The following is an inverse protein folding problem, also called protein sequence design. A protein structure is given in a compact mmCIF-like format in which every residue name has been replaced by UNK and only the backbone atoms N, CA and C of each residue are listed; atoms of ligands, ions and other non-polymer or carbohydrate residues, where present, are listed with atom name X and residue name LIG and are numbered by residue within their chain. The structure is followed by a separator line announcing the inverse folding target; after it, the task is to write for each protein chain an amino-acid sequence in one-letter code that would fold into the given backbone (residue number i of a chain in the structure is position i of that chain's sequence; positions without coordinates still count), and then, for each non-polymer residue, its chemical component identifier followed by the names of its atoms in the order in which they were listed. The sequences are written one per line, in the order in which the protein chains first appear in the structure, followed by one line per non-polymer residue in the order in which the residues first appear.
data_IF_855287439516
#
_entry.id   IF_855287439516
#
_cell.length_a   1.000
_cell.length_b   1.000
_cell.length_c   1.000
_cell.angle_alpha   90.00
_cell.angle_beta   90.00
_cell.angle_gamma   90.00
#
_symmetry.space_group_name_H-M   'P 1'
#
loop_
_entity.id
_entity.type
_entity.pdbx_description
1 polymer ?
#
# COMPACT_ATOMS: atom_id res chain seq x y z
N UNK A 1 -53.65 -15.92 -15.07
CA UNK A 1 -53.99 -17.26 -15.42
C UNK A 1 -52.34 -17.10 -15.67
N UNK A 2 -51.34 -18.13 -15.58
CA UNK A 2 -49.92 -17.98 -15.71
C UNK A 2 -49.50 -18.18 -16.81
N UNK A 3 -48.67 -17.19 -18.34
CA UNK A 3 -48.70 -17.39 -19.00
C UNK A 3 -47.72 -18.41 -19.70
N UNK A 4 -48.02 -19.43 -20.70
CA UNK A 4 -47.15 -20.39 -21.47
C UNK A 4 -45.43 -20.24 -21.43
N UNK A 5 -45.16 -19.27 -21.15
CA UNK A 5 -43.78 -19.23 -20.84
C UNK A 5 -43.15 -18.86 -19.58
N UNK A 6 -44.30 -18.95 -18.58
CA UNK A 6 -44.42 -18.88 -17.19
C UNK A 6 -44.14 -20.84 -16.75
N UNK A 7 -45.14 -21.22 -17.56
CA UNK A 7 -45.24 -22.21 -17.46
C UNK A 7 -43.94 -23.51 -18.09
N UNK A 8 -43.61 -23.22 -19.10
CA UNK A 8 -42.35 -23.85 -19.77
C UNK A 8 -40.63 -23.51 -18.79
N UNK A 9 -40.72 -21.86 -18.12
CA UNK A 9 -39.98 -22.03 -17.06
C UNK A 9 -40.04 -23.09 -15.91
N UNK A 10 -40.91 -23.29 -15.45
CA UNK A 10 -41.59 -24.12 -14.03
C UNK A 10 -41.22 -25.39 -14.50
N UNK A 11 -41.23 -25.97 -15.93
CA UNK A 11 -41.08 -26.94 -16.29
C UNK A 11 -39.73 -27.90 -16.35
N UNK A 12 -39.20 -26.41 -16.92
CA UNK A 12 -37.12 -26.78 -16.94
C UNK A 12 -36.98 -26.74 -15.94
N UNK A 13 -37.04 -25.87 -14.99
CA UNK A 13 -36.61 -25.22 -13.41
C UNK A 13 -36.95 -27.25 -12.91
N UNK A 14 -38.20 -27.64 -12.68
CA UNK A 14 -38.30 -29.48 -12.01
C UNK A 14 -37.12 -30.23 -12.69
N UNK A 15 -36.85 -29.88 -14.09
CA UNK A 15 -35.99 -30.68 -14.79
C UNK A 15 -34.77 -30.76 -14.40
N UNK A 16 -34.14 -30.10 -14.34
CA UNK A 16 -32.68 -29.05 -14.25
C UNK A 16 -32.60 -29.42 -12.57
N UNK A 17 -33.27 -29.84 -11.70
CA UNK A 17 -33.45 -29.74 -10.25
C UNK A 17 -33.42 -31.18 -10.29
N UNK A 18 -34.02 -32.36 -11.17
CA UNK A 18 -34.16 -33.84 -11.06
C UNK A 18 -32.38 -34.00 -11.48
N UNK A 19 -32.50 -33.14 -12.56
CA UNK A 19 -31.02 -33.80 -12.92
C UNK A 19 -29.42 -33.16 -11.93
N UNK A 20 -29.64 -32.32 -11.65
CA UNK A 20 -29.33 -31.90 -10.11
C UNK A 20 -28.62 -33.02 -9.14
N UNK A 21 -29.75 -33.73 -9.03
CA UNK A 21 -29.40 -34.96 -7.98
C UNK A 21 -28.78 -36.20 -8.45
N UNK A 22 -29.38 -36.61 -9.61
CA UNK A 22 -28.11 -37.56 -10.65
C UNK A 22 -26.55 -37.19 -10.80
N UNK A 23 -26.24 -36.01 -10.95
CA UNK A 23 -25.25 -35.92 -11.54
C UNK A 23 -23.82 -35.41 -10.35
N UNK A 24 -23.16 -36.59 -10.02
CA UNK A 24 -21.78 -37.04 -9.12
C UNK A 24 -21.78 -35.18 -8.57
N UNK A 25 -21.83 -34.54 -7.12
CA UNK A 25 -21.06 -33.62 -6.85
C UNK A 25 -19.86 -33.31 -7.22
N UNK A 26 -19.46 -32.26 -8.15
CA UNK A 26 -18.17 -32.29 -8.84
C UNK A 26 -17.06 -32.02 -7.32
N UNK A 27 -16.21 -32.82 -7.64
CA UNK A 27 -15.49 -32.59 -6.29
C UNK A 27 -14.94 -31.03 -6.06
N UNK A 28 -15.17 -30.49 -4.67
CA UNK A 28 -14.84 -29.29 -3.87
C UNK A 28 -13.63 -28.86 -4.30
N UNK A 29 -13.44 -27.65 -4.82
CA UNK A 29 -11.61 -27.50 -5.38
C UNK A 29 -10.82 -27.75 -4.11
N UNK A 30 -10.34 -28.74 -3.91
CA UNK A 30 -8.85 -29.04 -2.60
C UNK A 30 -8.29 -27.67 -3.36
N UNK A 31 -8.41 -26.75 -2.59
CA UNK A 31 -7.86 -25.86 -2.22
C UNK A 31 -6.64 -26.10 -1.44
N UNK A 32 -5.44 -25.37 -2.53
CA UNK A 32 -4.16 -26.07 -1.97
C UNK A 32 -3.45 -25.47 -1.05
N UNK A 33 -3.13 -26.39 0.26
CA UNK A 33 -2.30 -25.69 1.75
C UNK A 33 -1.76 -24.64 1.67
N UNK A 34 -2.24 -23.09 1.46
CA UNK A 34 -1.55 -22.02 1.67
C UNK A 34 -0.53 -21.89 2.32
N UNK A 35 0.50 -22.66 1.70
CA UNK A 35 1.91 -22.20 1.62
C UNK A 35 2.32 -20.83 1.97
N UNK A 36 2.80 -20.21 3.29
CA UNK A 36 3.09 -18.82 3.59
C UNK A 36 3.77 -18.16 2.08
N UNK A 37 3.34 -17.64 1.35
CA UNK A 37 4.47 -17.32 0.31
C UNK A 37 4.72 -15.60 1.27
N UNK A 38 5.23 -15.57 1.96
CA UNK A 38 5.80 -14.12 2.18
C UNK A 38 7.01 -13.78 1.35
N UNK A 39 7.25 -13.00 0.84
CA UNK A 39 7.97 -11.96 0.35
C UNK A 39 9.02 -11.16 1.54
N UNK A 40 10.12 -11.40 1.58
CA UNK A 40 11.22 -11.06 2.21
C UNK A 40 11.48 -9.36 2.32
N UNK A 41 10.72 -8.49 2.30
CA UNK A 41 11.54 -7.47 1.96
C UNK A 41 11.90 -6.72 3.18
N UNK A 42 12.77 -5.92 2.48
CA UNK A 42 14.30 -4.95 3.56
C UNK A 42 13.51 -3.43 4.00
N UNK A 43 14.09 -3.29 5.25
CA UNK A 43 13.72 -1.99 6.08
C UNK A 43 14.88 -1.62 5.73
N UNK A 44 14.43 0.11 5.27
CA UNK A 44 15.57 0.78 4.98
C UNK A 44 15.37 1.91 6.47
N UNK A 45 16.45 2.65 6.64
CA UNK A 45 16.73 3.66 7.89
C UNK A 45 16.77 4.94 7.29
N UNK A 46 15.96 5.75 7.01
CA UNK A 46 16.36 7.64 6.82
C UNK A 46 17.00 8.29 7.76
N UNK A 47 17.03 8.01 9.26
CA UNK A 47 17.39 8.54 10.28
C UNK A 47 18.74 9.55 9.99
N UNK A 48 19.72 8.61 9.26
CA UNK A 48 21.28 9.32 9.28
C UNK A 48 20.94 10.37 8.36
N UNK A 49 20.04 10.11 7.06
CA UNK A 49 19.60 11.06 5.80
C UNK A 49 19.18 12.35 6.77
N UNK A 50 18.13 12.36 7.77
CA UNK A 50 17.52 13.30 8.21
C UNK A 50 18.24 13.94 9.47
N UNK A 51 18.99 13.79 9.69
CA UNK A 51 19.76 14.00 10.91
C UNK A 51 21.22 15.14 10.45
N UNK A 52 21.50 14.94 9.04
CA UNK A 52 22.66 15.98 8.27
C UNK A 52 21.52 17.17 8.47
N UNK A 53 20.52 17.22 8.73
CA UNK A 53 19.80 18.66 8.16
C UNK A 53 19.43 19.49 9.90
N UNK A 54 20.37 19.01 11.00
CA UNK A 54 20.13 19.66 12.29
C UNK A 54 18.96 19.74 13.38
N UNK A 55 18.00 19.00 12.47
CA UNK A 55 16.59 19.12 13.45
C UNK A 55 16.75 18.82 14.94
N UNK A 56 15.98 19.30 15.78
CA UNK A 56 15.67 18.64 16.76
C UNK A 56 15.04 17.08 17.17
N UNK A 57 16.04 16.66 17.98
CA UNK A 57 15.41 15.14 18.73
C UNK A 57 13.71 15.24 18.63
N UNK A 58 13.07 16.26 18.98
CA UNK A 58 11.39 15.40 18.67
C UNK A 58 11.24 15.82 16.96
N UNK A 59 11.63 16.51 16.22
CA UNK A 59 11.12 16.98 15.11
C UNK A 59 11.87 15.30 14.63
N UNK A 60 12.99 15.12 14.46
CA UNK A 60 13.38 14.03 14.13
C UNK A 60 12.93 12.61 13.66
N UNK A 61 12.55 12.34 15.53
CA UNK A 61 11.34 11.38 15.71
C UNK A 61 10.11 11.26 14.68
N UNK A 62 9.60 13.01 15.02
CA UNK A 62 8.18 12.66 14.11
C UNK A 62 8.29 12.25 12.52
N UNK A 63 9.27 12.53 11.58
CA UNK A 63 9.70 12.52 10.55
C UNK A 63 10.14 11.16 10.34
N UNK A 64 11.26 10.60 11.37
CA UNK A 64 11.37 9.04 10.94
C UNK A 64 9.81 8.20 11.11
N UNK A 65 9.27 8.75 12.24
CA UNK A 65 7.92 7.87 11.97
C UNK A 65 6.97 8.09 11.06
N UNK A 66 7.14 9.09 10.09
CA UNK A 66 6.33 9.35 8.78
C UNK A 66 6.86 8.40 8.01
N UNK A 67 8.19 8.52 7.32
CA UNK A 67 8.84 7.53 6.73
C UNK A 67 8.50 6.23 7.55
N UNK A 68 8.30 5.47 8.51
CA UNK A 68 8.32 4.36 8.46
C UNK A 68 7.04 3.75 8.77
N UNK A 69 5.61 4.90 8.83
CA UNK A 69 4.54 4.34 8.36
C UNK A 69 3.98 4.57 7.09
N UNK A 70 4.56 5.07 6.03
CA UNK A 70 4.66 5.17 4.64
C UNK A 70 5.21 3.90 3.98
N UNK A 71 6.38 3.46 4.66
CA UNK A 71 7.30 2.03 4.32
C UNK A 71 6.33 1.03 4.84
N UNK A 72 6.15 0.97 6.20
CA UNK A 72 4.68 -0.47 6.11
C UNK A 72 3.53 -0.31 5.63
N UNK A 73 3.56 1.10 5.00
CA UNK A 73 1.85 0.54 3.83
C UNK A 73 2.26 0.16 2.26
N UNK A 74 3.69 0.58 1.86
CA UNK A 74 4.51 -0.40 0.87
C UNK A 74 4.62 -1.52 0.87
N UNK A 75 5.09 -1.81 2.15
CA UNK A 75 5.59 -3.21 2.63
C UNK A 75 4.11 -4.30 2.79
N UNK A 76 2.86 -3.57 3.10
CA UNK A 76 2.15 -4.55 3.31
C UNK A 76 0.99 -4.69 2.28
N UNK A 77 1.20 -3.61 1.13
CA UNK A 77 0.57 -3.29 -0.44
C UNK A 77 1.78 -4.67 -1.13
N UNK A 78 2.76 -4.15 -1.37
CA UNK A 78 3.83 -5.01 -1.88
C UNK A 78 3.06 -6.85 -1.72
N UNK A 79 3.21 -6.85 -0.38
CA UNK A 79 2.72 -8.51 -0.01
C UNK A 79 1.28 -8.88 -0.02
N UNK A 80 0.61 -7.64 -0.27
CA UNK A 80 -1.08 -7.71 -0.61
C UNK A 80 -0.99 -8.48 -2.33
N UNK A 81 -0.46 -7.74 -2.97
CA UNK A 81 -0.26 -7.85 -4.45
C UNK A 81 0.41 -9.33 -4.69
N UNK A 82 1.42 -9.42 -4.16
CA UNK A 82 2.33 -10.93 -4.18
C UNK A 82 1.47 -11.63 -4.04
N UNK A 83 1.06 -11.78 -2.60
CA UNK A 83 -0.41 -12.90 -2.31
C UNK A 83 -1.44 -13.26 -3.50
N UNK A 84 -1.41 -12.46 -4.10
CA UNK A 84 -2.63 -12.09 -4.92
C UNK A 84 -2.51 -12.56 -6.22
N UNK A 85 -1.08 -12.22 -6.53
CA UNK A 85 -0.35 -12.94 -8.00
C UNK A 85 -0.33 -14.31 -7.98
N UNK A 86 0.53 -14.99 -6.58
CA UNK A 86 0.67 -16.14 -6.22
C UNK A 86 -0.76 -17.24 -6.44
N UNK A 87 -2.09 -16.55 -5.28
CA UNK A 87 -2.80 -17.24 -5.68
C UNK A 87 -4.10 -17.24 -7.10
N UNK A 88 -3.54 -16.09 -7.61
CA UNK A 88 -3.99 -16.54 -9.32
C UNK A 88 -3.05 -17.56 -10.12
N UNK A 89 -1.40 -17.46 -10.15
CA UNK A 89 -0.68 -18.38 -10.32
C UNK A 89 -1.14 -20.14 -10.11
N UNK A 90 -1.41 -20.19 -8.78
CA UNK A 90 -1.74 -22.08 -8.49
C UNK A 90 -3.09 -22.06 -8.66
N UNK A 91 -3.84 -21.02 -9.19
CA UNK A 91 -5.28 -21.36 -9.77
C UNK A 91 -4.91 -21.53 -11.64
N UNK A 92 -4.34 -21.17 -12.04
CA UNK A 92 -3.98 -21.19 -13.45
C UNK A 92 -3.22 -22.12 -14.05
N UNK A 93 -1.77 -22.36 -13.36
CA UNK A 93 -0.55 -23.77 -13.78
C UNK A 93 -0.94 -25.09 -13.35
N UNK A 94 -2.08 -24.92 -12.82
CA UNK A 94 -2.86 -26.43 -11.93
C UNK A 94 -1.05 -27.13 -11.27
N UNK A 95 -0.89 -28.48 -10.95
CA UNK A 95 0.15 -28.70 -9.88
C UNK A 95 1.72 -29.22 -10.56
N UNK A 96 1.34 -28.69 -11.69
CA UNK A 96 3.06 -28.81 -12.40
C UNK A 96 3.97 -27.66 -11.64
N UNK A 97 4.84 -28.81 -10.76
CA UNK A 97 5.25 -27.87 -9.55
C UNK A 97 6.87 -26.91 -9.54
N UNK A 98 7.19 -27.49 -11.12
CA UNK A 98 8.90 -27.10 -11.85
C UNK A 98 8.29 -24.93 -12.14
N UNK A 99 7.02 -25.11 -13.31
CA UNK A 99 6.86 -23.81 -13.57
C UNK A 99 5.84 -22.96 -12.57
N UNK A 100 5.68 -23.75 -12.14
CA UNK A 100 4.99 -22.35 -10.68
C UNK A 100 5.83 -22.23 -9.74
N UNK A 101 6.95 -22.80 -9.64
CA UNK A 101 8.40 -22.43 -9.01
C UNK A 101 9.43 -21.36 -9.62
N UNK A 102 9.29 -21.63 -10.54
CA UNK A 102 9.74 -20.49 -12.03
C UNK A 102 9.04 -19.26 -11.25
N UNK A 103 7.38 -19.35 -11.75
CA UNK A 103 6.71 -18.24 -12.04
C UNK A 103 6.99 -17.45 -10.34
N UNK A 104 6.79 -18.63 -9.14
CA UNK A 104 7.11 -17.57 -7.57
C UNK A 104 8.59 -17.09 -7.32
N UNK A 105 9.24 -17.37 -8.24
CA UNK A 105 10.92 -16.93 -8.12
C UNK A 105 10.92 -15.45 -8.76
N UNK A 106 10.55 -15.28 -9.81
CA UNK A 106 10.59 -14.40 -10.36
C UNK A 106 9.31 -13.11 -10.35
N UNK A 107 8.39 -13.38 -9.91
CA UNK A 107 7.42 -12.72 -9.25
C UNK A 107 7.66 -11.98 -7.93
N UNK A 108 9.09 -12.37 -7.19
CA UNK A 108 9.49 -12.60 -5.82
C UNK A 108 10.36 -11.57 -5.94
N UNK A 109 11.16 -11.55 -7.04
CA UNK A 109 12.28 -10.95 -7.25
C UNK A 109 11.65 -9.54 -8.28
N UNK A 110 11.02 -9.47 -8.80
CA UNK A 110 10.00 -8.25 -9.68
C UNK A 110 9.38 -7.42 -8.05
N UNK A 111 8.32 -8.08 -7.72
CA UNK A 111 7.67 -7.39 -6.54
C UNK A 111 8.64 -6.73 -5.32
N UNK A 112 9.94 -7.52 -5.31
CA UNK A 112 10.56 -6.87 -4.13
C UNK A 112 11.17 -5.67 -5.00
N UNK A 113 12.12 -6.02 -6.10
CA UNK A 113 12.23 -4.55 -7.23
C UNK A 113 11.71 -3.08 -7.09
N UNK A 114 9.82 -3.41 -7.45
CA UNK A 114 9.47 -2.48 -7.45
C UNK A 114 8.71 -2.17 -5.86
N UNK A 115 8.94 -2.93 -4.70
CA UNK A 115 9.16 -2.77 -3.87
C UNK A 115 10.15 -1.23 -3.29
N UNK A 116 11.70 -2.01 -3.73
CA UNK A 116 12.92 -0.75 -3.47
C UNK A 116 12.60 0.42 -4.19
N UNK A 117 12.11 0.55 -5.41
CA UNK A 117 12.50 1.65 -5.89
C UNK A 117 11.28 2.30 -5.52
N UNK A 118 9.51 2.29 -5.12
CA UNK A 118 8.67 2.69 -4.42
C UNK A 118 9.77 3.43 -3.05
N UNK A 119 10.39 2.67 -2.70
CA UNK A 119 10.74 2.99 -1.39
C UNK A 119 11.97 4.24 -0.99
N UNK A 120 12.89 4.25 -2.37
CA UNK A 120 13.79 4.68 -3.18
C UNK A 120 13.24 6.57 -3.43
N UNK A 121 11.87 6.35 -4.14
CA UNK A 121 11.24 7.43 -4.41
C UNK A 121 10.28 7.91 -3.04
N UNK A 122 10.23 7.01 -2.31
CA UNK A 122 9.20 7.66 -0.90
C UNK A 122 10.64 8.64 -0.23
N UNK A 123 11.84 7.88 -0.15
CA UNK A 123 12.85 8.63 0.77
C UNK A 123 13.52 9.67 0.00
N UNK A 124 13.35 10.10 -1.21
CA UNK A 124 13.39 11.63 -2.15
C UNK A 124 12.59 12.25 -1.85
N UNK A 125 11.46 12.08 -2.25
CA UNK A 125 10.26 12.95 -1.85
C UNK A 125 10.24 13.63 -0.68
N UNK A 126 10.77 12.44 0.33
CA UNK A 126 10.24 13.48 1.82
C UNK A 126 11.72 14.24 2.31
N UNK A 127 13.06 13.65 1.51
CA UNK A 127 14.22 14.70 2.22
C UNK A 127 14.15 16.35 1.17
N UNK A 128 12.74 15.87 -0.26
CA UNK A 128 12.57 17.37 -0.88
C UNK A 128 11.49 18.36 -0.26
N UNK A 129 10.40 17.78 0.33
CA UNK A 129 9.69 18.00 1.03
C UNK A 129 10.63 18.90 2.12
N UNK A 130 10.87 18.30 2.76
CA UNK A 130 12.25 18.61 4.14
C UNK A 130 12.56 19.71 3.76
N UNK A 131 13.39 19.91 2.27
CA UNK A 131 14.55 20.48 2.53
C UNK A 131 13.71 22.00 1.82
N UNK A 132 12.56 21.44 0.82
CA UNK A 132 11.74 22.65 0.88
C UNK A 132 11.36 23.75 2.07
N UNK A 133 10.30 22.73 2.78
CA UNK A 133 10.08 23.43 4.22
C UNK A 133 11.30 24.00 4.51
N UNK A 134 11.78 23.95 4.65
CA UNK A 134 13.56 24.30 5.23
C UNK A 134 14.15 25.72 4.75
N UNK A 135 14.15 25.81 3.38
CA UNK A 135 14.03 26.92 2.50
C UNK A 135 12.84 27.90 2.69
N UNK A 136 11.53 27.42 2.78
CA UNK A 136 10.40 28.50 3.07
C UNK A 136 10.31 28.97 4.30
N UNK A 137 10.66 28.42 6.00
CA UNK A 137 11.42 28.71 7.05
C UNK A 137 12.14 29.77 7.04
N UNK A 138 13.31 29.59 6.17
CA UNK A 138 14.42 30.66 6.20
C UNK A 138 13.68 31.86 5.60
N UNK A 139 13.37 31.96 4.56
CA UNK A 139 13.28 32.99 3.66
C UNK A 139 11.76 33.90 4.39
N UNK A 140 10.53 33.39 5.47
CA UNK A 140 9.93 33.65 6.24
C UNK A 140 10.54 34.59 7.66
N UNK A 141 11.60 34.61 7.98
CA UNK A 141 12.91 35.36 8.63
C UNK A 141 13.16 36.05 8.81
N UNK A 142 12.93 37.33 7.55
CA UNK A 142 13.31 38.47 6.99
C UNK A 142 12.14 39.36 7.18
N UNK A 143 10.99 39.19 7.34
CA UNK A 143 9.88 39.57 6.94
C UNK A 143 8.71 40.54 8.21
N UNK A 144 9.17 39.83 9.29
CA UNK A 144 8.16 40.10 10.59
C UNK A 144 8.78 41.13 11.59
N UNK A 145 9.55 41.67 11.48
CA UNK A 145 10.38 42.25 12.71
C UNK A 145 10.16 44.02 13.13
N UNK A 146 9.22 44.23 12.27
CA UNK A 146 8.57 45.42 12.74
C UNK A 146 7.82 45.91 12.50
N UNK A 147 6.39 45.96 12.92
CA UNK A 147 5.56 47.12 13.42
C UNK A 147 4.35 46.96 14.57
N UNK A 148 4.52 46.16 15.55
CA UNK A 148 3.31 46.01 16.44
C UNK A 148 4.07 46.86 17.72
N UNK A 149 5.21 46.89 17.67
CA UNK A 149 6.00 47.41 19.06
C UNK A 149 5.90 49.06 18.85
N UNK A 150 6.08 49.65 17.65
CA UNK A 150 6.10 51.46 17.69
C UNK A 150 4.16 51.64 17.88
N UNK A 151 3.51 50.87 16.56
CA UNK A 151 1.81 51.33 17.38
C UNK A 151 1.41 51.27 18.82
N UNK A 152 1.98 50.51 19.60
CA UNK A 152 1.84 50.48 20.91
C UNK A 152 2.48 50.92 21.82
N UNK A 153 3.78 51.19 21.71
CA UNK A 153 4.36 52.40 22.42
C UNK A 153 3.95 53.90 21.83
N UNK A 154 3.26 54.16 21.02
CA UNK A 154 2.62 55.52 20.59
C UNK A 154 1.18 55.54 21.14
N UNK A 155 0.60 54.27 21.64
CA UNK A 155 -0.75 54.23 22.31
C UNK A 155 -0.75 54.20 23.63
N UNK A 156 0.77 54.32 24.56
CA UNK A 156 0.92 54.12 25.59
C UNK A 156 1.81 55.38 26.20
N UNK A 157 2.44 56.33 25.35
CA UNK A 157 2.73 58.12 25.85
C UNK A 157 1.29 58.79 25.47
N UNK A 158 0.36 58.32 24.99
CA UNK A 158 -1.06 59.04 25.02
C UNK A 158 -1.80 59.03 25.95
N UNK A 159 -1.97 58.11 26.99
CA UNK A 159 -2.86 57.75 27.80
C UNK A 159 -2.20 58.57 29.11
#
# INVERSE_FOLDING_TARGET
MASPMARIAADTHLVLNRLAVLAPTPPSPCRPPCQSLELRLQHYDIQQALRSYGFSATSLSALVRMYNAGQHELQRTAQAYYATAMSRLAETCGMETDTFEEYRNTAAVRFSRDYEEAISALRESMLREVDSARVRAASAGDGGRGSFSDEVVALLERA
#
